data_IF_258708279292
#
_entry.id   IF_258708279292
#
_cell.length_a   1.000
_cell.length_b   1.000
_cell.length_c   1.000
_cell.angle_alpha   90.00
_cell.angle_beta   90.00
_cell.angle_gamma   90.00
#
_symmetry.space_group_name_H-M   'P 1'
#
loop_
_entity.id
_entity.type
_entity.pdbx_description
1 polymer ?
#
# COMPACT_ATOMS: atom_id res chain seq x y z
N UNK A 1 6.81 -0.90 6.86
CA UNK A 1 5.31 -0.75 7.31
C UNK A 1 4.27 -0.84 5.90
N UNK A 2 3.95 0.37 5.77
CA UNK A 2 3.34 0.62 5.07
C UNK A 2 2.97 -0.68 3.86
N UNK A 3 4.34 -0.76 2.89
CA UNK A 3 4.37 -2.32 1.76
C UNK A 3 3.83 -3.77 2.62
N UNK A 4 4.04 -3.72 3.70
CA UNK A 4 3.59 -5.12 4.42
C UNK A 4 1.91 -4.86 4.47
N UNK A 5 1.69 -3.91 4.73
CA UNK A 5 0.09 -3.60 5.12
C UNK A 5 -0.61 -3.40 3.48
N UNK A 6 -0.20 -3.15 2.35
CA UNK A 6 -0.97 -2.94 1.32
C UNK A 6 -0.41 -4.59 0.63
N UNK A 7 0.42 -5.22 0.91
CA UNK A 7 0.43 -6.93 0.61
C UNK A 7 0.07 -8.03 1.11
N UNK A 8 -0.41 -7.68 2.71
CA UNK A 8 -1.67 -8.29 3.87
C UNK A 8 -3.04 -7.98 2.97
N UNK A 9 -3.73 -6.63 2.61
CA UNK A 9 -4.83 -6.53 2.55
C UNK A 9 -5.01 -6.42 1.04
N UNK A 10 -4.05 -6.72 0.03
CA UNK A 10 -4.29 -6.68 -1.54
C UNK A 10 -4.30 -7.69 -1.97
N UNK A 11 -4.33 -9.01 -1.37
CA UNK A 11 -4.90 -10.34 -2.23
C UNK A 11 -6.14 -10.54 -2.03
N UNK A 12 -7.64 -9.27 -1.45
CA UNK A 12 -8.32 -9.35 -1.29
C UNK A 12 -9.39 -9.66 -3.27
N UNK A 13 -10.03 -10.26 -3.46
CA UNK A 13 -10.80 -10.00 -4.57
C UNK A 13 -12.76 -10.77 -4.40
N UNK A 14 -13.31 -9.45 -4.93
CA UNK A 14 -14.63 -9.63 -4.70
C UNK A 14 -15.60 -10.29 -5.35
N UNK A 15 -15.15 -11.23 -6.50
CA UNK A 15 -15.79 -12.47 -7.07
C UNK A 15 -15.82 -13.36 -5.91
N UNK A 16 -14.87 -14.14 -5.77
CA UNK A 16 -14.47 -14.99 -4.48
C UNK A 16 -14.60 -14.91 -3.17
N UNK A 17 -14.68 -13.81 -2.89
CA UNK A 17 -14.08 -13.20 -1.29
C UNK A 17 -13.34 -13.89 -0.81
N UNK A 18 -11.89 -13.93 -1.30
CA UNK A 18 -10.86 -14.81 -0.76
C UNK A 18 -10.02 -13.85 -0.54
N UNK A 19 -8.82 -13.72 0.21
CA UNK A 19 -7.83 -12.68 0.88
C UNK A 19 -8.48 -11.41 1.37
N UNK A 20 -7.47 -10.47 1.72
CA UNK A 20 -7.34 -9.23 2.30
C UNK A 20 -6.88 -9.15 3.28
N UNK A 21 -7.29 -8.36 4.44
CA UNK A 21 -6.69 -7.86 5.67
C UNK A 21 -6.95 -8.99 7.10
N UNK A 22 -5.84 -10.05 6.90
CA UNK A 22 -6.66 -11.06 7.58
C UNK A 22 -4.98 -11.95 8.26
N UNK A 23 -3.82 -11.37 8.11
CA UNK A 23 -2.41 -11.26 8.67
C UNK A 23 -2.26 -12.37 8.10
N UNK A 24 -2.79 -13.13 6.39
CA UNK A 24 -2.14 -14.31 6.32
C UNK A 24 -0.82 -14.13 5.47
N UNK A 25 -0.19 -12.91 5.10
CA UNK A 25 1.11 -12.60 4.45
C UNK A 25 2.61 -13.33 5.38
N UNK A 26 1.97 -13.54 6.69
CA UNK A 26 3.06 -14.36 7.07
C UNK A 26 3.34 -15.54 7.16
N UNK A 27 2.40 -16.43 6.62
CA UNK A 27 2.29 -17.25 6.08
C UNK A 27 3.08 -18.06 4.31
N UNK A 28 3.28 -16.15 3.52
CA UNK A 28 3.14 -16.02 2.32
C UNK A 28 4.70 -15.32 1.81
N UNK A 29 5.57 -15.27 2.96
CA UNK A 29 6.91 -14.76 2.60
C UNK A 29 7.34 -15.09 2.13
N UNK A 30 7.78 -16.57 1.65
CA UNK A 30 8.35 -16.79 0.27
C UNK A 30 7.85 -16.56 -0.56
N UNK A 31 7.12 -15.92 -1.06
CA UNK A 31 6.56 -15.33 -2.26
C UNK A 31 7.28 -14.71 -3.06
N UNK A 32 7.68 -14.48 -4.13
CA UNK A 32 8.67 -12.97 -5.16
C UNK A 32 7.80 -11.88 -4.86
N UNK A 33 6.66 -11.66 -4.82
CA UNK A 33 5.91 -10.75 -4.62
C UNK A 33 6.13 -10.04 -3.28
N UNK A 34 6.90 -10.59 -2.11
CA UNK A 34 6.54 -10.92 -1.17
C UNK A 34 8.43 -10.47 -0.47
N UNK A 35 9.42 -10.36 -1.47
CA UNK A 35 10.43 -10.50 -1.29
C UNK A 35 10.96 -8.94 -0.64
N UNK A 36 11.47 -8.99 0.67
CA UNK A 36 12.05 -7.87 1.70
C UNK A 36 11.36 -8.24 2.82
N UNK A 37 10.26 -8.34 2.58
CA UNK A 37 8.99 -8.02 4.01
C UNK A 37 9.57 -9.13 5.35
N UNK A 38 10.00 -10.01 4.76
CA UNK A 38 10.67 -10.76 5.96
C UNK A 38 11.18 -10.30 7.29
N UNK A 39 11.72 -9.10 6.72
CA UNK A 39 12.16 -8.31 7.96
C UNK A 39 11.17 -7.44 8.59
N UNK A 40 10.40 -6.69 7.88
CA UNK A 40 9.32 -6.47 8.27
C UNK A 40 8.67 -7.20 9.51
N UNK A 41 8.78 -8.44 9.13
CA UNK A 41 7.67 -9.20 9.64
C UNK A 41 8.27 -9.82 11.23
N UNK A 42 9.64 -9.78 11.09
CA UNK A 42 10.19 -9.65 12.22
C UNK A 42 10.91 -8.90 13.33
N UNK A 43 10.80 -7.85 12.33
CA UNK A 43 10.45 -6.12 13.71
C UNK A 43 9.05 -6.06 14.23
N UNK A 44 7.96 -6.70 13.23
CA UNK A 44 6.46 -6.71 13.89
C UNK A 44 6.46 -7.55 15.41
N UNK A 45 7.08 -8.89 14.61
CA UNK A 45 7.23 -10.19 15.79
C UNK A 45 7.65 -9.69 17.17
N UNK A 46 8.63 -9.03 17.34
CA UNK A 46 9.20 -8.34 18.43
C UNK A 46 8.54 -7.67 19.43
N UNK A 47 7.86 -6.38 18.63
CA UNK A 47 6.36 -5.44 19.21
C UNK A 47 5.32 -6.68 19.38
N UNK A 48 4.96 -7.33 18.91
CA UNK A 48 4.12 -8.31 19.31
C UNK A 48 4.32 -9.07 20.47
N UNK A 49 5.27 -9.67 20.76
CA UNK A 49 5.63 -10.15 21.90
C UNK A 49 4.95 -9.37 23.25
N UNK A 50 5.56 -8.22 22.62
CA UNK A 50 5.69 -7.22 24.31
C UNK A 50 3.96 -6.94 24.08
N UNK A 51 3.40 -6.60 23.19
CA UNK A 51 1.51 -6.13 23.21
C UNK A 51 1.03 -7.53 23.60
N UNK A 52 1.58 -8.66 23.79
CA UNK A 52 0.65 -9.87 23.77
C UNK A 52 0.75 -10.49 25.40
N UNK A 53 1.62 -10.03 25.53
CA UNK A 53 1.81 -9.57 27.31
C UNK A 53 0.84 -8.88 28.05
N UNK A 54 0.33 -7.60 27.04
CA UNK A 54 -1.08 -6.76 27.81
C UNK A 54 -2.05 -7.16 27.51
N UNK A 55 -2.36 -7.60 26.09
CA UNK A 55 -3.54 -7.76 25.40
C UNK A 55 -3.19 -8.66 24.29
N UNK A 56 -3.76 -9.82 24.09
CA UNK A 56 -3.62 -10.13 23.17
C UNK A 56 -4.10 -9.90 21.83
N UNK A 57 -3.46 -9.78 20.94
CA UNK A 57 -4.03 -8.61 19.08
C UNK A 57 -3.69 -10.07 18.01
N UNK A 58 -4.38 -9.71 17.18
CA UNK A 58 -4.52 -10.78 15.78
C UNK A 58 -3.32 -10.19 15.17
N UNK A 59 -2.32 -10.71 14.37
CA UNK A 59 -1.58 -10.58 13.26
C UNK A 59 -2.04 -9.20 12.13
N UNK A 60 -3.55 -9.59 11.88
CA UNK A 60 -4.06 -8.38 11.15
C UNK A 60 -4.07 -6.99 11.68
N UNK A 61 -4.54 -7.05 12.88
CA UNK A 61 -4.71 -5.76 13.38
C UNK A 61 -3.44 -5.45 13.41
N UNK A 62 -2.17 -5.97 13.94
CA UNK A 62 -1.15 -5.51 14.09
C UNK A 62 -0.30 -5.49 12.91
N UNK A 63 -0.12 -5.18 11.47
CA UNK A 63 -0.12 -5.08 10.84
C UNK A 63 -0.21 -3.71 9.81
N UNK A 64 -2.45 -3.54 10.21
CA UNK A 64 -2.94 -2.75 9.67
C UNK A 64 -2.32 -1.49 10.29
N UNK A 65 -2.42 -1.55 11.95
CA UNK A 65 -1.79 -0.15 12.53
C UNK A 65 -0.59 0.09 12.04
N UNK A 66 0.18 -0.91 12.03
CA UNK A 66 2.02 -0.32 12.16
C UNK A 66 2.24 0.24 10.88
N UNK A 67 1.20 -0.05 9.51
CA UNK A 67 1.05 0.54 8.27
C UNK A 67 0.63 2.23 8.27
N UNK A 68 -0.35 2.02 9.35
CA UNK A 68 -1.01 3.64 9.86
C UNK A 68 0.08 4.40 10.40
N UNK A 69 0.49 3.50 11.25
CA UNK A 69 1.70 4.45 12.33
C UNK A 69 2.57 4.98 11.36
N UNK A 70 3.20 4.00 10.28
CA UNK A 70 4.27 4.66 9.62
C UNK A 70 4.28 5.43 8.25
N UNK A 71 2.70 5.74 8.41
CA UNK A 71 2.26 7.38 7.31
C UNK A 71 2.19 8.52 8.61
N UNK A 72 1.71 8.16 9.65
CA UNK A 72 1.86 9.18 10.98
C UNK A 72 3.64 9.51 11.20
N UNK A 73 3.98 8.45 11.53
CA UNK A 73 5.47 8.77 11.72
C UNK A 73 6.53 9.44 10.46
N UNK A 74 6.02 9.46 9.56
CA UNK A 74 7.20 9.86 8.43
C UNK A 74 5.85 11.62 7.75
N UNK A 75 5.23 12.14 8.92
CA UNK A 75 4.70 13.12 8.83
C UNK A 75 3.25 13.23 7.64
N UNK A 76 2.94 12.30 7.97
CA UNK A 76 1.39 12.28 7.07
C UNK A 76 0.30 12.66 8.08
N UNK A 77 -1.22 11.66 6.92
CA UNK A 77 -2.31 11.98 7.93
C UNK A 77 -2.03 10.62 8.96
N UNK A 78 -2.56 11.25 10.35
CA UNK A 78 -3.46 10.23 11.21
C UNK A 78 -4.28 9.37 10.70
N UNK A 79 -4.04 7.80 10.58
CA UNK A 79 -5.38 6.80 9.94
C UNK A 79 -5.70 6.08 10.95
N UNK A 80 -7.15 6.64 11.56
CA UNK A 80 -7.95 5.74 12.36
C UNK A 80 -7.82 4.38 11.53
N UNK A 81 -7.36 3.40 12.46
CA UNK A 81 -7.60 1.69 12.65
C UNK A 81 -8.44 0.88 13.08
N UNK A 82 -9.72 0.52 12.88
CA UNK A 82 -10.79 -0.33 13.41
C UNK A 82 -9.84 -1.56 13.90
N UNK A 83 -10.12 -1.75 15.11
CA UNK A 83 -9.66 -3.46 15.84
C UNK A 83 -10.64 -4.64 15.79
N UNK A 84 -10.24 -5.73 15.93
CA UNK A 84 -10.67 -6.61 15.89
C UNK A 84 -10.63 -8.11 14.96
N UNK A 85 -9.62 -8.05 14.20
CA UNK A 85 -9.30 -8.54 13.28
C UNK A 85 -9.54 -10.18 12.79
N UNK A 86 -9.36 -10.93 12.50
CA UNK A 86 -9.62 -12.32 13.15
C UNK A 86 -8.16 -12.89 11.91
N UNK A 87 -7.46 -13.68 12.23
CA UNK A 87 -6.35 -13.85 11.87
C UNK A 87 -6.91 -15.31 10.83
N UNK A 88 -6.21 -14.89 9.68
CA UNK A 88 -6.17 -16.23 8.66
C UNK A 88 -5.21 -17.71 9.62
N UNK A 89 -5.57 -18.90 9.52
CA UNK A 89 -4.63 -19.65 9.41
C UNK A 89 -3.82 -20.68 8.34
N UNK A 90 -4.02 -19.92 7.13
CA UNK A 90 -3.28 -20.33 6.36
C UNK A 90 -2.98 -19.01 4.93
N UNK A 91 -2.14 -19.17 4.03
CA UNK A 91 -2.24 -18.38 3.37
C UNK A 91 -3.18 -18.09 2.63
N UNK A 92 -3.19 -16.84 1.47
CA UNK A 92 -4.45 -16.30 0.96
C UNK A 92 -3.81 -17.10 -0.76
N UNK A 93 -4.56 -17.21 -1.76
CA UNK A 93 -4.25 -17.60 -3.42
C UNK A 93 -3.25 -16.53 -3.65
N UNK A 94 -2.53 -16.96 -4.10
CA UNK A 94 -1.03 -16.11 -5.01
C UNK A 94 -1.81 -15.52 -6.23
N UNK A 95 -0.82 -14.85 -6.30
CA UNK A 95 -1.25 -13.82 -8.45
C UNK A 95 -2.36 -13.28 -8.24
N UNK A 96 -2.55 -12.42 -6.89
CA UNK A 96 -3.37 -11.30 -6.83
C UNK A 96 -2.92 -9.94 -6.38
N UNK A 97 -1.52 -10.05 -6.58
CA UNK A 97 -0.96 -8.29 -6.37
C UNK A 97 -0.41 -7.86 -7.47
N UNK A 98 -0.50 -6.73 -8.11
CA UNK A 98 -0.07 -6.03 -9.03
C UNK A 98 1.15 -6.38 -9.79
N UNK A 99 1.94 -7.07 -10.61
CA UNK A 99 3.31 -7.33 -10.82
C UNK A 99 3.59 -5.53 -11.97
N UNK A 100 5.13 -5.63 -11.37
CA UNK A 100 5.55 -4.07 -11.62
C UNK A 100 5.68 -3.14 -12.95
N UNK A 101 5.12 -4.63 -14.00
CA UNK A 101 5.01 -4.49 -15.59
C UNK A 101 3.72 -3.87 -15.96
N UNK A 102 2.93 -4.30 -15.17
CA UNK A 102 1.46 -4.29 -15.55
C UNK A 102 1.21 -2.41 -16.32
N UNK A 103 0.37 -1.87 -17.14
CA UNK A 103 0.07 -0.60 -18.03
C UNK A 103 -1.11 -0.23 -16.95
N UNK A 104 -1.74 0.92 -17.16
CA UNK A 104 -2.99 1.89 -16.56
C UNK A 104 -4.10 0.79 -16.74
N UNK A 105 -4.30 0.31 -17.87
CA UNK A 105 -5.47 -1.13 -18.01
C UNK A 105 -5.62 -1.61 -17.20
N UNK A 106 -4.37 -2.81 -17.20
CA UNK A 106 -4.02 -3.45 -16.48
C UNK A 106 -4.21 -3.21 -14.87
N UNK A 107 -3.42 -1.94 -14.33
CA UNK A 107 -3.83 -2.16 -13.03
C UNK A 107 -4.91 -1.93 -12.84
N UNK A 108 -5.86 -0.31 -13.69
CA UNK A 108 -7.46 -0.59 -12.89
C UNK A 108 -8.56 -1.35 -13.29
N UNK A 109 -8.30 -2.57 -13.83
CA UNK A 109 -9.07 -3.92 -13.96
C UNK A 109 -8.36 -5.10 -12.94
N UNK A 110 -7.14 -4.85 -12.64
CA UNK A 110 -7.06 -5.52 -10.58
C UNK A 110 -7.39 -5.12 -9.70
N UNK A 111 -7.34 -3.51 -10.05
CA UNK A 111 -7.92 -2.87 -8.53
C UNK A 111 -9.18 -2.67 -8.12
N UNK A 112 -10.11 -3.05 -9.29
CA UNK A 112 -11.88 -2.71 -9.82
C UNK A 112 -12.28 -3.86 -8.90
N UNK A 113 -11.46 -5.45 -8.81
CA UNK A 113 -11.33 -6.74 -8.96
C UNK A 113 -11.65 -6.31 -7.16
N UNK A 114 -10.99 -5.70 -6.44
CA UNK A 114 -10.40 -5.55 -5.03
C UNK A 114 -11.53 -4.24 -4.73
N UNK A 115 -12.44 -3.76 -5.62
CA UNK A 115 -13.44 -2.69 -5.29
C UNK A 115 -12.57 -1.51 -4.68
N UNK A 116 -11.81 -1.18 -5.72
CA UNK A 116 -10.92 0.35 -6.02
C UNK A 116 -11.57 0.91 -7.18
N UNK A 117 -11.71 2.04 -6.79
CA UNK A 117 -11.55 3.22 -8.54
C UNK A 117 -10.59 3.25 -8.86
N UNK A 118 -10.50 3.97 -9.78
CA UNK A 118 -9.14 4.62 -10.23
C UNK A 118 -8.92 5.74 -9.52
N UNK A 119 -9.44 6.63 -8.98
CA UNK A 119 -9.08 7.87 -8.31
C UNK A 119 -8.66 6.70 -6.40
N UNK A 120 -8.71 5.94 -6.40
CA UNK A 120 -8.15 5.37 -5.23
C UNK A 120 -7.42 4.24 -5.24
N UNK A 121 -7.10 3.93 -6.63
CA UNK A 121 -5.71 3.36 -6.82
C UNK A 121 -4.44 4.49 -7.33
N UNK A 122 -5.02 5.62 -7.65
CA UNK A 122 -3.89 6.90 -7.58
C UNK A 122 -3.53 7.18 -7.02
N UNK A 123 -4.25 7.36 -5.60
CA UNK A 123 -4.05 8.19 -4.15
C UNK A 123 -3.11 7.06 -3.66
N UNK A 124 -3.27 5.68 -3.19
CA UNK A 124 -2.97 4.66 -2.73
C UNK A 124 -1.54 4.99 -3.31
N UNK A 125 -1.04 4.39 -4.89
CA UNK A 125 0.33 4.74 -5.21
C UNK A 125 1.37 5.50 -5.05
N UNK A 126 0.40 7.20 -4.38
CA UNK A 126 1.40 7.96 -3.88
C UNK A 126 2.03 7.43 -2.16
N UNK A 127 1.54 5.83 -1.94
CA UNK A 127 2.56 5.52 -0.79
C UNK A 127 4.10 5.54 -1.35
N UNK A 128 4.24 5.52 -2.35
CA UNK A 128 5.77 5.02 -2.83
C UNK A 128 6.37 6.43 -2.64
N UNK A 129 6.05 7.52 -2.54
CA UNK A 129 6.81 8.82 -1.87
C UNK A 129 8.03 8.15 -1.16
N UNK A 130 7.26 7.58 0.13
CA UNK A 130 8.38 6.87 0.76
C UNK A 130 9.18 5.62 0.62
N UNK A 131 10.32 5.59 1.40
CA UNK A 131 10.97 4.74 0.95
C UNK A 131 11.78 4.66 -0.48
N UNK A 132 12.21 3.04 -0.76
CA UNK A 132 13.40 2.97 -1.68
C UNK A 132 12.85 3.42 -3.39
N UNK A 133 12.05 3.69 -3.78
CA UNK A 133 11.26 4.02 -5.17
C UNK A 133 11.95 5.53 -5.42
N UNK A 134 12.40 6.28 -4.63
CA UNK A 134 13.25 7.43 -5.46
C UNK A 134 12.47 9.09 -5.69
N UNK A 135 11.00 8.73 -5.11
CA UNK A 135 9.99 9.85 -4.88
C UNK A 135 9.80 11.10 -4.56
N UNK A 136 10.75 11.62 -3.69
CA UNK A 136 11.06 12.42 -2.75
C UNK A 136 12.27 11.90 -1.82
N UNK A 137 11.86 12.24 -0.39
CA UNK A 137 12.80 12.26 0.60
C UNK A 137 11.84 10.70 1.09
N UNK A 138 12.85 9.51 1.40
CA UNK A 138 12.25 8.21 1.64
C UNK A 138 11.65 8.46 3.03
N UNK A 139 11.60 8.96 3.67
CA UNK A 139 11.45 9.03 5.07
C UNK A 139 10.19 10.11 5.43
N UNK A 140 10.02 11.03 4.05
CA UNK A 140 8.82 12.23 4.38
C UNK A 140 7.72 11.70 3.41
N UNK A 141 6.53 11.45 4.18
CA UNK A 141 5.30 11.33 3.68
C UNK A 141 4.32 12.88 3.02
N UNK A 142 4.49 13.25 1.84
CA UNK A 142 4.11 14.07 0.96
C UNK A 142 3.93 13.50 -0.23
N UNK A 143 3.25 14.95 -1.01
CA UNK A 143 2.65 14.56 -2.96
C UNK A 143 3.83 14.85 -3.61
N UNK A 144 5.17 14.51 -3.28
CA UNK A 144 6.47 14.12 -4.27
C UNK A 144 6.14 13.33 -5.24
N UNK A 145 5.47 12.13 -4.83
CA UNK A 145 5.36 11.21 -6.11
C UNK A 145 4.42 11.90 -6.97
N UNK A 146 3.37 12.86 -7.21
CA UNK A 146 2.90 12.68 -7.71
C UNK A 146 3.38 14.08 -8.83
N UNK A 147 4.16 14.88 -7.95
CA UNK A 147 4.77 16.31 -8.62
C UNK A 147 5.89 15.78 -9.37
N UNK A 148 6.89 14.47 -9.19
CA UNK A 148 7.98 14.06 -9.66
C UNK A 148 7.28 12.76 -11.16
N UNK A 149 5.79 12.57 -10.66
CA UNK A 149 5.47 11.72 -12.50
C UNK A 149 5.21 13.12 -13.06
N UNK A 150 4.86 14.29 -12.79
CA UNK A 150 4.28 15.45 -13.86
C UNK A 150 5.94 16.22 -14.17
N UNK A 151 6.62 16.21 -13.57
CA UNK A 151 8.01 16.53 -14.11
C UNK A 151 8.63 15.72 -15.28
N UNK A 152 8.11 14.39 -15.59
CA UNK A 152 8.78 13.76 -16.57
C UNK A 152 10.22 13.13 -15.83
N UNK A 153 10.44 11.62 -16.53
CA UNK A 153 12.54 11.15 -16.08
C UNK A 153 12.54 12.25 -16.87
N UNK A 154 13.73 13.31 -16.42
CA UNK A 154 15.02 13.67 -16.80
C UNK A 154 16.14 12.90 -17.44
N UNK A 155 16.74 13.33 -18.53
CA UNK A 155 17.78 12.67 -19.07
C UNK A 155 19.25 12.22 -17.95
N UNK A 156 19.70 12.01 -17.33
CA UNK A 156 21.33 12.09 -16.29
C UNK A 156 22.12 12.81 -17.28
N UNK A 157 22.91 13.92 -16.59
CA UNK A 157 24.01 14.35 -16.99
C UNK A 157 25.18 13.91 -16.74
N UNK A 158 25.11 12.63 -16.42
CA UNK A 158 26.31 10.98 -16.23
C UNK A 158 26.22 10.13 -16.66
N UNK A 159 24.70 10.15 -18.17
CA UNK A 159 24.65 8.85 -19.03
C UNK A 159 23.88 7.62 -17.81
N UNK A 160 23.91 7.66 -17.08
CA UNK A 160 23.20 6.79 -16.05
C UNK A 160 21.94 6.84 -15.50
N UNK A 161 20.78 6.96 -15.82
CA UNK A 161 19.41 7.20 -15.13
C UNK A 161 19.38 6.78 -13.47
N UNK A 162 18.75 7.52 -12.64
CA UNK A 162 18.25 7.35 -11.65
C UNK A 162 16.85 6.36 -11.84
N UNK A 163 16.80 5.09 -11.65
CA UNK A 163 15.58 4.66 -11.75
C UNK A 163 14.55 5.30 -10.80
N UNK A 164 14.26 6.29 -10.82
CA UNK A 164 12.84 6.81 -9.88
C UNK A 164 11.51 5.96 -10.64
N UNK A 165 11.20 5.35 -9.28
CA UNK A 165 9.40 4.42 -9.60
C UNK A 165 9.97 3.37 -10.38
N UNK A 166 8.97 2.81 -10.55
CA UNK A 166 8.09 1.36 -11.20
C UNK A 166 7.76 1.87 -12.73
N UNK A 167 7.62 1.00 -13.52
CA UNK A 167 7.26 1.19 -15.26
C UNK A 167 5.45 1.69 -14.64
N UNK A 168 5.02 0.75 -13.85
CA UNK A 168 3.72 1.08 -13.28
C UNK A 168 3.15 2.38 -12.66
N UNK A 169 4.58 3.25 -12.05
CA UNK A 169 4.19 4.27 -11.75
C UNK A 169 3.93 5.26 -12.96
N UNK A 170 4.88 5.03 -13.92
CA UNK A 170 4.85 5.84 -15.12
C UNK A 170 3.97 5.65 -15.64
N UNK A 171 3.27 4.71 -15.70
CA UNK A 171 2.01 4.12 -16.80
C UNK A 171 0.79 5.37 -16.31
N UNK A 172 0.66 5.68 -15.11
CA UNK A 172 -0.42 5.90 -14.96
C UNK A 172 -0.43 7.52 -15.26
N UNK A 173 0.88 8.14 -16.12
CA UNK A 173 0.73 9.11 -16.64
C UNK A 173 0.24 9.24 -17.91
N UNK A 174 0.27 8.23 -18.58
CA UNK A 174 0.01 7.72 -19.93
C UNK A 174 -2.10 7.54 -20.40
N UNK A 175 -2.66 7.70 -18.98
CA UNK A 175 -3.50 7.14 -18.89
C UNK A 175 -4.34 8.53 -18.26
N UNK A 176 -5.58 8.87 -19.18
CA UNK A 176 -5.72 10.38 -18.74
C UNK A 176 -6.60 10.36 -17.64
N UNK A 177 -7.65 9.18 -17.29
CA UNK A 177 -8.29 9.43 -15.83
C UNK A 177 -7.45 9.68 -14.59
N UNK A 178 -6.14 8.14 -14.29
CA UNK A 178 -5.25 9.12 -13.65
C UNK A 178 -4.55 9.95 -14.00
N UNK A 179 -3.84 10.22 -14.93
CA UNK A 179 -3.20 12.29 -14.79
C UNK A 179 -4.44 12.87 -14.21
N UNK A 180 -5.26 13.18 -14.16
CA UNK A 180 -6.23 13.91 -13.76
C UNK A 180 -6.50 13.66 -12.46
N UNK A 181 -6.36 12.58 -12.20
CA UNK A 181 -6.03 12.42 -10.43
C UNK A 181 -4.62 12.66 -9.85
N UNK A 182 -3.65 12.46 -10.77
CA UNK A 182 -2.38 13.09 -10.84
C UNK A 182 -1.67 14.18 -10.41
N UNK A 183 -2.78 15.15 -11.32
CA UNK A 183 -2.54 16.87 -11.51
C UNK A 183 -3.03 17.00 -10.10
N UNK A 184 -4.13 16.44 -9.77
CA UNK A 184 -4.91 16.75 -8.39
C UNK A 184 -3.90 16.44 -7.63
N UNK A 185 -3.55 15.86 -7.17
CA UNK A 185 -2.75 15.44 -6.11
C UNK A 185 -1.47 16.02 -5.53
N UNK A 186 -0.59 16.12 -7.05
CA UNK A 186 0.38 17.26 -7.36
C UNK A 186 0.63 18.28 -6.57
N UNK A 187 -0.75 19.16 -7.05
CA UNK A 187 -1.37 20.47 -6.25
C UNK A 187 -1.66 20.74 -4.85
N UNK A 188 -2.22 19.58 -4.55
CA UNK A 188 -2.91 19.67 -3.62
C UNK A 188 -2.86 18.77 -2.40
N UNK A 189 -1.63 18.83 -1.43
CA UNK A 189 -1.32 17.58 -0.24
C UNK A 189 -2.42 17.54 0.47
N UNK A 190 -2.94 18.67 0.85
CA UNK A 190 -4.27 18.28 1.72
C UNK A 190 -5.50 17.42 1.31
N UNK A 191 -5.67 17.13 0.12
CA UNK A 191 -6.99 16.35 -0.85
C UNK A 191 -6.17 15.13 -0.84
N UNK A 192 -4.36 15.05 -1.47
CA UNK A 192 -3.98 13.50 -0.85
C UNK A 192 -4.22 13.25 0.22
N UNK A 193 -3.73 13.67 1.32
CA UNK A 193 -3.75 13.15 2.67
C UNK A 193 -5.27 12.41 3.65
N UNK A 194 -6.33 13.65 2.81
CA UNK A 194 -8.05 13.21 3.22
C UNK A 194 -7.88 11.81 2.04
N UNK A 195 -7.95 11.98 1.21
CA UNK A 195 -7.89 10.84 -0.14
C UNK A 195 -7.18 9.59 0.29
N UNK A 196 -6.15 9.62 0.72
CA UNK A 196 -4.87 8.66 1.48
C UNK A 196 -5.51 8.12 2.10
N UNK A 197 -6.07 9.01 3.08
CA UNK A 197 -7.00 8.15 4.95
C UNK A 197 -7.75 7.09 4.36
N UNK A 198 -8.45 7.90 3.72
CA UNK A 198 -9.92 7.25 3.10
C UNK A 198 -9.48 5.63 2.77
N UNK A 199 -9.09 5.89 1.58
CA UNK A 199 -8.36 4.76 0.92
C UNK A 199 -7.76 3.63 1.55
N UNK A 200 -6.84 3.92 2.35
CA UNK A 200 -5.98 3.21 3.18
C UNK A 200 -7.07 2.49 4.61
N UNK A 201 -8.29 3.58 5.12
CA UNK A 201 -8.96 2.73 5.97
C UNK A 201 -10.01 1.22 5.16
N UNK A 202 -10.12 1.86 3.85
CA UNK A 202 -10.88 0.97 2.86
C UNK A 202 -10.28 -0.14 2.89
N UNK A 203 -8.60 -0.12 1.86
CA UNK A 203 -7.46 -1.17 1.94
C UNK A 203 -7.87 -2.03 3.08
N UNK A 204 -7.23 -1.58 4.26
CA UNK A 204 -7.19 -2.61 5.78
C UNK A 204 -8.45 -2.99 6.28
N UNK A 205 -9.86 -2.79 5.68
CA UNK A 205 -10.86 -3.64 6.22
C UNK A 205 -11.48 -4.13 4.86
N UNK A 206 -10.85 -4.37 3.68
CA UNK A 206 -11.25 -5.06 2.42
C UNK A 206 -11.10 -6.53 2.75
N UNK A 207 -11.83 -7.48 2.94
CA UNK A 207 -11.89 -8.88 3.07
C UNK A 207 -12.16 -9.26 4.52
N UNK A 208 -11.37 -8.42 5.38
CA UNK A 208 -11.29 -8.58 6.70
C UNK A 208 -12.56 -9.21 7.45
N UNK A 209 -12.36 -9.92 8.35
CA UNK A 209 -13.22 -10.72 8.96
C UNK A 209 -12.91 -10.30 10.80
N UNK A 210 -14.05 -9.89 11.54
CA UNK A 210 -14.47 -9.69 12.35
C UNK A 210 -14.39 -10.16 13.74
N UNK A 211 -14.12 -10.16 14.92
CA UNK A 211 -14.61 -10.75 16.35
C UNK A 211 -16.06 -10.26 16.14
N UNK A 212 -16.96 -10.86 16.58
CA UNK A 212 -18.24 -10.96 17.03
C UNK A 212 -17.99 -9.78 18.30
N UNK A 213 -18.63 -8.44 18.78
CA UNK A 213 -19.14 -7.96 19.81
C UNK A 213 -19.66 -8.70 20.53
#
# INVERSE_FOLDING_TARGET
MLRLAFHDAGTFDIADKSGGMNGSIIYEVDRPENTGLNKSIKVLGKAKEVIDLVQQVSWADLIAVAGAESVALCGGPEIPVRLGRLDSSTADPAGKLPEETLDATALKTLFSKKGFSTQEMVVLSGAHTIGGKGFGNPNIFDNSYFKVLLEKPQPSSSGMPAMVGLRTDWALTEDDECLRWINLYAQDQAKFFADFKDAYIKLVNTGASWRSA
#
